data_IF_950285385624
#
_entry.id   IF_950285385624
#
_cell.length_a   1.000
_cell.length_b   1.000
_cell.length_c   1.000
_cell.angle_alpha   90.00
_cell.angle_beta   90.00
_cell.angle_gamma   90.00
#
_symmetry.space_group_name_H-M   'P 1'
#
loop_
_entity.id
_entity.type
_entity.pdbx_description
1 polymer ?
#
# COMPACT_ATOMS: atom_id res chain seq x y z
N UNK A 1 9.75 -14.13 15.66
CA UNK A 1 8.67 -14.50 14.41
C UNK A 1 8.85 -13.24 13.58
N UNK A 2 9.02 -13.24 12.41
CA UNK A 2 9.27 -12.04 12.00
C UNK A 2 7.60 -11.58 11.01
N UNK A 3 6.85 -10.54 11.81
CA UNK A 3 5.79 -10.58 10.99
C UNK A 3 6.06 -10.30 9.35
N UNK A 4 4.87 -10.84 8.92
CA UNK A 4 5.37 -10.53 7.07
C UNK A 4 3.71 -9.56 7.30
N UNK A 5 4.12 -8.25 6.29
CA UNK A 5 3.26 -7.42 6.35
C UNK A 5 2.33 -7.89 5.02
N UNK A 6 0.81 -7.15 5.30
CA UNK A 6 0.01 -7.65 4.74
C UNK A 6 0.27 -7.38 2.66
N UNK A 7 -0.33 -8.29 1.86
CA UNK A 7 -0.01 -7.74 0.28
C UNK A 7 -1.45 -8.07 -0.31
N UNK A 8 -2.17 -7.34 -1.06
CA UNK A 8 -3.17 -7.16 -1.85
C UNK A 8 -3.10 -7.24 -3.02
N UNK A 9 -2.57 -8.54 -3.77
CA UNK A 9 -2.71 -8.96 -4.86
C UNK A 9 -3.45 -9.14 -5.78
N UNK A 10 -5.01 -8.99 -4.87
CA UNK A 10 -6.50 -9.14 -5.97
C UNK A 10 -6.64 -7.75 -6.24
N UNK A 11 -6.77 -7.58 -7.49
CA UNK A 11 -7.45 -6.01 -7.90
C UNK A 11 -8.82 -5.47 -7.10
N UNK A 12 -8.56 -4.24 -6.25
CA UNK A 12 -9.00 -4.04 -5.33
C UNK A 12 -9.87 -2.35 -6.56
N UNK A 13 -11.39 -2.45 -6.53
CA UNK A 13 -11.99 -1.46 -7.24
C UNK A 13 -11.87 -0.14 -6.92
N UNK A 14 -11.37 1.02 -7.59
CA UNK A 14 -11.59 2.38 -7.47
C UNK A 14 -12.86 2.85 -8.05
N UNK A 15 -13.36 2.16 -9.32
CA UNK A 15 -14.45 2.75 -9.59
C UNK A 15 -14.69 1.52 -11.00
N UNK A 16 -15.72 1.77 -11.82
CA UNK A 16 -15.93 0.74 -12.80
C UNK A 16 -14.96 0.43 -13.99
N UNK A 17 -13.97 1.25 -13.92
CA UNK A 17 -13.01 0.82 -14.76
C UNK A 17 -11.66 0.80 -14.62
N UNK A 18 -11.42 1.25 -12.91
CA UNK A 18 -10.24 1.03 -12.66
C UNK A 18 -10.21 0.59 -11.24
N UNK A 19 -9.04 -0.11 -11.05
CA UNK A 19 -8.78 -0.91 -9.84
C UNK A 19 -6.62 -1.04 -9.73
N UNK A 20 -7.17 -1.49 -8.16
CA UNK A 20 -5.40 -1.33 -8.02
C UNK A 20 -4.60 -2.73 -6.84
N UNK A 21 -3.59 -2.79 -7.34
CA UNK A 21 -2.97 -3.94 -6.27
C UNK A 21 -1.72 -3.52 -5.87
N UNK A 22 -1.69 -4.08 -4.61
CA UNK A 22 0.10 -3.33 -3.53
C UNK A 22 0.64 -4.75 -2.89
N UNK A 23 1.88 -4.12 -3.47
CA UNK A 23 2.97 -5.53 -2.95
C UNK A 23 4.05 -4.39 -1.75
N UNK A 24 4.21 -5.48 -1.09
CA UNK A 24 5.03 -4.68 -0.11
C UNK A 24 6.57 -4.62 -0.33
N UNK A 25 6.77 -2.96 0.05
CA UNK A 25 8.88 -2.87 -0.03
C UNK A 25 9.11 -2.86 0.43
N UNK A 26 9.11 -2.29 2.00
CA UNK A 26 10.12 -1.81 3.00
C UNK A 26 9.28 -1.07 4.07
N UNK A 27 9.67 -1.36 5.01
CA UNK A 27 9.14 -1.02 6.38
C UNK A 27 10.45 0.00 7.45
N UNK A 28 10.42 0.97 7.24
CA UNK A 28 11.13 1.97 8.05
C UNK A 28 10.54 2.01 9.61
N UNK A 29 11.08 0.95 10.52
CA UNK A 29 10.71 1.00 11.99
C UNK A 29 11.37 2.13 12.83
N UNK A 30 11.96 3.14 12.06
CA UNK A 30 12.39 4.24 12.84
C UNK A 30 11.54 5.72 12.69
N UNK A 31 10.62 5.24 11.45
CA UNK A 31 9.12 6.16 11.51
C UNK A 31 8.01 5.39 11.62
N UNK A 32 8.35 4.38 12.21
CA UNK A 32 6.86 3.41 11.54
C UNK A 32 5.85 3.55 10.47
N UNK A 33 6.67 3.49 9.35
CA UNK A 33 6.50 4.06 7.90
C UNK A 33 6.64 2.88 6.99
N UNK A 34 5.29 2.07 6.87
CA UNK A 34 4.90 1.00 5.66
C UNK A 34 5.49 1.85 4.27
N UNK A 35 6.40 0.93 3.57
CA UNK A 35 5.89 1.73 1.81
C UNK A 35 5.52 0.11 1.09
N UNK A 36 4.94 0.51 0.36
CA UNK A 36 4.23 -0.47 -0.77
C UNK A 36 4.42 0.28 -2.09
N UNK A 37 4.38 -0.79 -2.88
CA UNK A 37 4.04 -0.62 -4.42
C UNK A 37 2.71 -0.79 -4.82
N UNK A 38 2.22 0.25 -5.09
CA UNK A 38 1.02 0.55 -5.45
C UNK A 38 0.63 0.60 -7.18
N UNK A 39 0.30 -0.95 -7.99
CA UNK A 39 -0.04 -0.52 -9.06
C UNK A 39 -1.56 -0.79 -10.09
N UNK A 40 -1.69 0.62 -9.90
CA UNK A 40 -2.82 1.05 -10.80
C UNK A 40 -3.32 0.42 -11.98
N UNK A 41 -4.47 -0.03 -12.22
CA UNK A 41 -5.14 -0.94 -13.96
C UNK A 41 -6.39 -0.17 -13.93
N UNK A 42 -6.24 -0.37 -15.12
CA UNK A 42 -7.47 0.07 -15.92
C UNK A 42 -7.81 -0.66 -17.28
N UNK A 43 -9.09 -1.64 -16.53
CA UNK A 43 -9.34 -2.73 -16.36
C UNK A 43 -8.16 -4.09 -16.63
N UNK A 44 -7.81 -4.99 -17.38
CA UNK A 44 -6.56 -5.47 -17.44
C UNK A 44 -5.15 -4.92 -17.66
N UNK A 45 -4.77 -3.66 -17.74
CA UNK A 45 -3.89 -2.83 -18.37
C UNK A 45 -3.01 -2.35 -17.40
N UNK A 46 -2.38 -2.34 -17.00
CA UNK A 46 -1.26 -1.52 -15.80
C UNK A 46 -1.54 -0.50 -16.89
N UNK A 47 -1.89 0.86 -15.88
CA UNK A 47 -2.08 2.24 -16.00
C UNK A 47 -1.16 2.92 -15.59
N UNK A 48 -0.42 2.96 -14.36
CA UNK A 48 0.48 3.43 -13.55
C UNK A 48 0.63 2.07 -12.11
N UNK A 49 2.33 2.75 -12.10
CA UNK A 49 2.77 1.59 -11.22
C UNK A 49 3.99 3.01 -10.17
N UNK A 50 3.80 2.99 -8.91
CA UNK A 50 4.11 4.21 -7.78
C UNK A 50 4.18 3.37 -6.64
N UNK A 51 5.03 4.42 -5.30
CA UNK A 51 5.15 3.64 -4.09
C UNK A 51 4.11 4.73 -3.19
N UNK A 52 3.95 4.15 -2.53
CA UNK A 52 3.18 4.78 -1.18
C UNK A 52 3.89 4.14 0.26
N UNK A 53 3.52 5.62 0.90
CA UNK A 53 3.83 5.53 2.33
C UNK A 53 2.62 5.41 3.24
N UNK A 54 2.54 4.58 4.16
CA UNK A 54 1.46 4.37 5.30
C UNK A 54 2.16 4.69 6.75
N UNK A 55 1.81 5.76 7.34
CA UNK A 55 2.18 5.61 8.92
C UNK A 55 1.77 4.97 9.33
N UNK A 56 2.08 3.94 10.67
CA UNK A 56 1.34 2.88 11.39
C UNK A 56 1.18 3.13 12.88
N UNK A 57 1.84 4.53 13.27
CA UNK A 57 1.73 4.85 14.56
C UNK A 57 -0.15 4.41 15.51
N UNK A 58 -0.67 4.05 14.33
CA UNK A 58 -1.98 4.16 15.25
C UNK A 58 -2.02 3.31 15.16
N UNK A 59 -1.69 2.07 15.00
CA UNK A 59 -1.73 0.51 15.14
C UNK A 59 -1.53 -0.07 16.84
N UNK A 60 -0.14 0.47 17.18
CA UNK A 60 0.29 0.76 18.69
C UNK A 60 1.40 -0.85 17.89
N UNK A 61 1.50 -2.23 19.15
CA UNK A 61 1.88 -3.36 18.88
C UNK A 61 0.79 -4.00 17.88
N UNK A 62 -0.12 -4.42 18.04
CA UNK A 62 -1.10 -5.35 17.44
C UNK A 62 -0.94 -4.85 15.80
N UNK A 63 -0.48 -5.66 14.91
CA UNK A 63 -0.48 -5.64 13.35
C UNK A 63 -0.60 -6.99 13.19
N UNK A 64 -1.55 -7.60 13.86
CA UNK A 64 -1.89 -8.92 13.28
C UNK A 64 -3.42 -8.79 12.47
N UNK A 65 -4.27 -8.05 13.49
CA UNK A 65 -5.89 -8.21 13.73
C UNK A 65 -6.10 -8.05 12.01
N UNK A 66 -7.28 -8.09 11.88
CA UNK A 66 -8.55 -7.57 10.48
C UNK A 66 -8.48 -6.41 10.14
N UNK A 67 -8.27 -5.65 11.52
CA UNK A 67 -8.41 -4.59 11.70
C UNK A 67 -7.74 -3.46 10.88
N UNK A 68 -6.58 -3.67 11.81
CA UNK A 68 -5.31 -3.24 11.24
C UNK A 68 -5.07 -3.52 9.50
N UNK A 69 -5.24 -4.74 8.95
CA UNK A 69 -5.74 -5.12 7.83
C UNK A 69 -6.46 -4.54 7.25
N UNK A 70 -7.50 -4.01 7.37
CA UNK A 70 -8.40 -2.68 6.40
C UNK A 70 -7.96 -1.34 6.97
N UNK A 71 -7.51 -1.04 8.17
CA UNK A 71 -7.25 -0.05 8.28
C UNK A 71 -6.21 0.51 7.04
N UNK A 72 -5.29 -0.18 6.92
CA UNK A 72 -3.80 -0.16 5.94
C UNK A 72 -4.55 -0.50 4.96
N UNK A 73 -5.53 -1.20 4.26
CA UNK A 73 -5.97 -1.21 2.74
C UNK A 73 -7.03 0.27 2.48
N UNK A 74 -7.66 1.06 3.30
CA UNK A 74 -7.74 2.44 3.23
C UNK A 74 -6.89 3.42 3.14
N UNK A 75 -6.10 3.34 3.72
CA UNK A 75 -4.70 4.35 3.50
C UNK A 75 -4.46 3.96 2.21
N UNK A 76 -4.16 3.01 1.50
CA UNK A 76 -3.45 2.78 0.32
C UNK A 76 -4.83 3.55 -0.68
N UNK A 77 -5.54 2.96 -0.63
CA UNK A 77 -6.75 3.09 -1.04
C UNK A 77 -7.14 4.46 -1.73
N UNK A 78 -6.62 5.10 -0.58
CA UNK A 78 -6.67 6.69 -1.08
C UNK A 78 -6.29 7.50 -1.63
N UNK A 79 -4.75 7.20 -1.65
CA UNK A 79 -3.36 7.30 -2.07
C UNK A 79 -3.98 6.67 -3.89
N UNK A 80 -4.20 5.42 -4.13
CA UNK A 80 -4.45 4.73 -4.77
C UNK A 80 -5.41 5.70 -6.11
N UNK A 81 -6.72 6.26 -5.31
CA UNK A 81 -7.44 7.00 -5.81
C UNK A 81 -6.95 8.48 -6.38
N UNK A 82 -5.94 8.91 -5.60
CA UNK A 82 -5.06 10.45 -6.12
C UNK A 82 -4.30 9.80 -7.04
N UNK A 83 -3.95 8.46 -7.40
CA UNK A 83 -3.08 8.44 -8.67
C UNK A 83 -1.78 9.08 -8.90
N UNK A 84 -1.55 9.11 -7.85
CA UNK A 84 -0.16 9.50 -7.39
C UNK A 84 0.88 8.90 -6.00
N UNK A 85 2.31 9.00 -6.07
CA UNK A 85 3.11 8.72 -4.98
C UNK A 85 2.65 10.05 -4.11
N UNK A 86 2.35 9.66 -2.56
CA UNK A 86 2.65 10.68 -1.48
C UNK A 86 3.89 10.48 -0.70
N UNK A 87 5.02 9.97 -1.43
CA UNK A 87 6.23 10.12 -0.61
C UNK A 87 7.28 10.32 -2.03
N UNK A 88 8.63 10.71 -1.37
CA UNK A 88 9.69 10.88 -2.46
C UNK A 88 10.52 10.02 -2.26
N UNK A 89 10.16 8.91 -1.83
CA UNK A 89 10.77 7.23 -1.63
C UNK A 89 10.90 6.86 -3.01
N UNK A 90 11.79 6.80 -3.98
CA UNK A 90 11.99 6.20 -4.42
C UNK A 90 12.17 4.56 -4.26
N UNK A 91 12.19 3.90 -3.71
CA UNK A 91 12.25 2.37 -3.58
C UNK A 91 13.44 1.93 -3.34
N UNK A 92 13.91 0.74 -3.22
CA UNK A 92 15.55 0.68 -2.80
C UNK A 92 15.62 0.38 -4.05
N UNK A 93 17.03 1.34 -4.16
CA UNK A 93 17.57 1.59 -5.28
C UNK A 93 18.69 0.15 -5.57
N UNK A 94 18.07 -1.02 -6.34
CA UNK A 94 19.03 -2.03 -6.73
C UNK A 94 20.25 -1.84 -7.18
#
# INVERSE_FOLDING_TARGET
MTFTWPEFREPTAIDAEASWTATFESYDQRHDDVYYVVTRLEGAREAAQFIVVVGVHWAGDDWRGPEFVQRLREDIHDVAVAGRTNTSYLGKMS
#
